data_IF_321088415814
#
_entry.id   IF_321088415814
#
_cell.length_a   1.000
_cell.length_b   1.000
_cell.length_c   1.000
_cell.angle_alpha   90.00
_cell.angle_beta   90.00
_cell.angle_gamma   90.00
#
_symmetry.space_group_name_H-M   'P 1'
#
loop_
_entity.id
_entity.type
_entity.pdbx_description
1 polymer ?
#
# COMPACT_ATOMS: atom_id res chain seq x y z
N UNK A 1 36.93 -24.46 -4.30
CA UNK A 1 35.62 -24.67 -4.84
C UNK A 1 34.41 -24.58 -4.09
N UNK A 2 34.34 -23.56 -2.84
CA UNK A 2 33.09 -23.54 -1.93
C UNK A 2 32.94 -22.16 -1.38
N UNK A 3 33.07 -21.03 -2.72
CA UNK A 3 32.79 -19.84 -2.21
C UNK A 3 31.41 -19.35 -3.10
N UNK A 4 30.78 -20.46 -3.65
CA UNK A 4 29.51 -19.62 -4.41
C UNK A 4 28.12 -19.83 -2.94
N UNK A 5 28.45 -20.78 -2.17
CA UNK A 5 26.91 -21.15 -1.08
C UNK A 5 26.58 -19.78 -0.33
N UNK A 6 27.67 -19.71 0.32
CA UNK A 6 27.83 -18.15 1.09
C UNK A 6 27.17 -16.86 0.36
N UNK A 7 27.64 -16.40 -1.15
CA UNK A 7 27.45 -15.59 -1.69
C UNK A 7 25.82 -15.32 -2.09
N UNK A 8 25.56 -17.05 -2.48
CA UNK A 8 23.73 -17.26 -2.97
C UNK A 8 23.12 -16.91 -1.45
N UNK A 9 23.26 -17.77 0.00
CA UNK A 9 22.73 -17.19 0.79
C UNK A 9 22.53 -15.43 1.47
N UNK A 10 23.83 -15.27 1.02
CA UNK A 10 23.59 -13.52 1.57
C UNK A 10 23.17 -12.78 0.29
N UNK A 11 22.95 -13.29 -0.64
CA UNK A 11 21.62 -12.21 -1.84
C UNK A 11 20.17 -12.65 -1.60
N UNK A 12 20.26 -13.89 -1.24
CA UNK A 12 19.19 -14.32 -1.07
C UNK A 12 18.59 -13.80 0.36
N UNK A 13 18.80 -13.42 1.26
CA UNK A 13 18.69 -12.68 2.58
C UNK A 13 18.22 -11.37 2.19
N UNK A 14 19.25 -10.72 1.32
CA UNK A 14 18.96 -9.59 0.83
C UNK A 14 17.86 -9.09 0.10
N UNK A 15 17.42 -10.03 -0.81
CA UNK A 15 16.22 -10.14 -1.59
C UNK A 15 14.76 -9.78 -0.98
N UNK A 16 14.95 -11.39 0.08
CA UNK A 16 14.31 -11.45 0.84
C UNK A 16 13.81 -10.29 2.21
N UNK A 17 14.72 -9.73 2.02
CA UNK A 17 14.25 -7.92 3.17
C UNK A 17 13.89 -7.08 2.55
N UNK A 18 14.45 -6.98 1.09
CA UNK A 18 13.68 -6.41 -0.13
C UNK A 18 12.14 -6.42 0.03
N UNK A 19 11.58 -8.05 -0.38
CA UNK A 19 10.58 -7.96 -0.50
C UNK A 19 9.65 -7.62 0.36
N UNK A 20 10.31 -7.98 2.18
CA UNK A 20 9.21 -7.91 2.91
C UNK A 20 9.10 -6.35 3.55
N UNK A 21 10.26 -5.62 2.42
CA UNK A 21 10.00 -3.96 3.20
C UNK A 21 8.81 -3.42 2.04
N UNK A 22 9.11 -3.65 0.63
CA UNK A 22 7.96 -3.64 -0.22
C UNK A 22 6.41 -4.08 0.48
N UNK A 23 6.35 -5.05 0.79
CA UNK A 23 5.43 -5.46 1.37
C UNK A 23 4.49 -4.91 2.25
N UNK A 24 5.55 -4.40 3.22
CA UNK A 24 5.28 -3.62 4.52
C UNK A 24 4.78 -2.39 3.84
N UNK A 25 5.71 -1.68 2.93
CA UNK A 25 5.49 -0.44 2.28
C UNK A 25 3.82 -0.67 1.95
N UNK A 26 3.92 -1.68 1.07
CA UNK A 26 2.33 -1.77 0.16
C UNK A 26 1.11 -1.40 1.16
N UNK A 27 1.07 -2.25 2.67
CA UNK A 27 0.31 -2.68 3.36
C UNK A 27 -0.43 -1.09 4.39
N UNK A 28 1.31 -0.44 4.30
CA UNK A 28 0.79 0.67 5.27
C UNK A 28 -0.14 1.77 4.92
N UNK A 29 0.98 2.21 3.54
CA UNK A 29 0.75 3.41 2.55
C UNK A 29 -0.41 2.99 1.24
N UNK A 30 -1.07 1.90 1.14
CA UNK A 30 -2.03 1.50 -0.04
C UNK A 30 -3.15 0.92 0.47
N UNK A 31 -3.03 -0.30 1.52
CA UNK A 31 -4.21 -0.90 1.64
C UNK A 31 -4.64 -0.09 3.19
N UNK A 32 -3.87 0.11 4.29
CA UNK A 32 -4.42 1.27 4.84
C UNK A 32 -5.22 2.51 4.52
N UNK A 33 -4.75 2.90 4.01
CA UNK A 33 -4.79 4.34 3.07
C UNK A 33 -6.32 4.12 2.43
N UNK A 34 -6.49 3.01 1.90
CA UNK A 34 -7.68 2.53 1.62
C UNK A 34 -8.69 2.22 2.15
N UNK A 35 -8.33 1.54 3.03
CA UNK A 35 -9.84 1.40 4.26
C UNK A 35 -10.04 2.69 5.09
N UNK A 36 -8.69 3.82 5.44
CA UNK A 36 -8.88 4.81 5.66
C UNK A 36 -10.26 5.70 4.76
N UNK A 37 -10.02 5.58 3.93
CA UNK A 37 -10.46 6.61 2.95
C UNK A 37 -12.41 5.98 2.90
N UNK A 38 -12.19 4.52 2.58
CA UNK A 38 -13.34 4.27 2.29
C UNK A 38 -14.31 4.11 3.55
N UNK A 39 -13.61 4.07 4.55
CA UNK A 39 -14.64 4.50 6.00
C UNK A 39 -14.80 5.69 6.50
N UNK A 40 -14.04 6.72 6.19
CA UNK A 40 -14.39 8.33 5.70
C UNK A 40 -15.42 8.30 5.01
N UNK A 41 -15.42 8.08 3.61
CA UNK A 41 -16.46 7.89 2.46
C UNK A 41 -17.98 7.31 2.95
N UNK A 42 -17.83 6.38 3.78
CA UNK A 42 -19.02 5.50 4.65
C UNK A 42 -19.70 6.64 5.47
N UNK A 43 -18.76 7.52 5.74
CA UNK A 43 -19.57 8.76 6.73
C UNK A 43 -18.96 8.17 8.72
N UNK A 44 -17.99 7.29 8.53
CA UNK A 44 -17.23 7.54 10.01
C UNK A 44 -16.58 8.80 10.11
N UNK A 45 -16.65 9.12 11.26
CA UNK A 45 -15.82 10.25 11.91
C UNK A 45 -14.08 9.16 11.84
N UNK A 46 -13.25 10.41 11.73
CA UNK A 46 -11.70 10.24 12.18
C UNK A 46 -11.48 9.03 13.68
N UNK A 47 -12.14 9.74 14.47
CA UNK A 47 -12.00 8.67 15.84
C UNK A 47 -12.78 7.37 15.64
N UNK A 48 -13.78 7.08 15.14
CA UNK A 48 -14.06 5.68 14.34
C UNK A 48 -13.19 5.03 13.66
N UNK A 49 -13.15 5.79 12.79
CA UNK A 49 -11.71 4.67 11.79
C UNK A 49 -10.93 4.35 12.63
N UNK A 50 -10.31 5.33 13.60
CA UNK A 50 -8.96 5.10 14.11
C UNK A 50 -9.58 3.53 15.29
N UNK A 51 -10.33 4.13 16.05
CA UNK A 51 -11.11 2.67 16.51
C UNK A 51 -10.88 1.22 15.63
N UNK A 52 -11.65 1.19 14.96
CA UNK A 52 -12.00 0.21 14.07
C UNK A 52 -10.81 -0.36 13.18
N UNK A 53 -9.74 0.51 12.66
CA UNK A 53 -8.41 -0.31 12.27
C UNK A 53 -7.69 0.25 13.27
N UNK A 54 -7.64 0.23 14.58
CA UNK A 54 -6.53 -0.20 15.61
C UNK A 54 -5.52 0.90 15.54
N UNK A 55 -5.62 2.01 14.79
CA UNK A 55 -4.54 3.05 14.71
C UNK A 55 -4.74 4.22 15.12
N UNK A 56 -3.97 4.89 14.84
CA UNK A 56 -3.63 6.67 15.74
C UNK A 56 -5.04 7.56 15.13
N UNK A 57 -5.39 8.31 15.97
CA UNK A 57 -6.16 9.26 15.06
C UNK A 57 -5.17 10.24 13.69
N UNK A 58 -3.88 10.48 14.27
CA UNK A 58 -2.63 11.06 13.52
C UNK A 58 -2.82 10.25 12.00
N UNK A 59 -2.33 8.98 12.43
CA UNK A 59 -2.34 7.88 11.35
C UNK A 59 -3.36 7.89 10.08
N UNK A 60 -4.60 7.65 10.91
CA UNK A 60 -6.09 8.41 10.13
C UNK A 60 -6.12 9.62 9.35
N UNK A 61 -5.65 10.63 10.02
CA UNK A 61 -5.71 11.98 9.06
C UNK A 61 -4.28 12.19 8.13
N UNK A 62 -3.42 11.22 8.67
CA UNK A 62 -2.22 11.05 7.35
C UNK A 62 -2.60 10.66 6.22
N UNK A 63 -2.98 9.63 6.42
CA UNK A 63 -3.86 8.86 5.20
C UNK A 63 -4.64 9.51 4.37
N UNK A 64 -5.74 10.16 5.79
CA UNK A 64 -6.85 10.79 4.89
C UNK A 64 -6.96 11.85 4.28
N UNK A 65 -5.25 12.91 3.90
CA UNK A 65 -5.05 14.21 3.98
C UNK A 65 -4.09 13.74 2.60
N UNK A 66 -3.65 12.51 2.58
CA UNK A 66 -2.55 12.79 1.42
C UNK A 66 -2.98 12.14 -0.10
N UNK A 67 -3.02 12.58 -0.82
CA UNK A 67 -3.74 11.68 -2.08
C UNK A 67 -3.00 10.24 -2.42
N UNK A 68 -3.64 8.89 -2.64
CA UNK A 68 -3.57 8.45 -3.27
C UNK A 68 -2.44 8.24 -4.22
N UNK A 69 -1.53 8.00 -4.21
CA UNK A 69 0.04 7.95 -5.20
C UNK A 69 0.55 6.44 -5.47
N UNK A 70 -0.09 5.89 -6.22
CA UNK A 70 0.39 4.51 -6.61
C UNK A 70 2.12 4.12 -7.24
N UNK A 71 2.90 5.24 -6.55
CA UNK A 71 4.29 5.30 -7.46
C UNK A 71 5.39 6.26 -6.58
N UNK A 72 5.08 6.48 -5.07
CA UNK A 72 6.31 6.93 -4.54
C UNK A 72 7.26 6.66 -3.95
N UNK A 73 7.46 5.60 -4.62
CA UNK A 73 8.71 4.13 -5.21
C UNK A 73 9.59 4.99 -6.07
N UNK A 74 9.40 5.89 -6.56
CA UNK A 74 9.92 6.19 -8.16
C UNK A 74 11.48 6.33 -8.13
N UNK A 75 12.19 5.60 -7.66
CA UNK A 75 13.49 5.72 -7.66
C UNK A 75 14.20 4.59 -6.73
N UNK A 76 14.00 3.72 -7.51
CA UNK A 76 15.15 2.28 -7.73
C UNK A 76 14.80 1.43 -8.64
N UNK A 77 16.43 1.45 -9.39
CA UNK A 77 16.79 1.10 -10.94
C UNK A 77 15.91 -0.83 -11.31
N UNK A 78 15.54 -1.25 -9.56
CA UNK A 78 14.86 -2.57 -9.44
C UNK A 78 13.71 -2.90 -9.13
N UNK A 79 12.70 -1.61 -9.75
CA UNK A 79 11.57 -1.38 -9.58
C UNK A 79 10.94 -2.54 -9.84
N UNK A 80 10.97 -2.52 -11.30
CA UNK A 80 10.24 -3.55 -11.90
C UNK A 80 9.92 -5.52 -11.51
N UNK A 81 11.30 -5.57 -10.85
CA UNK A 81 11.26 -6.89 -10.60
C UNK A 81 10.37 -6.88 -8.73
N UNK A 82 10.60 -5.92 -8.25
CA UNK A 82 9.51 -5.34 -7.09
C UNK A 82 8.21 -5.01 -7.40
N UNK A 83 7.61 -4.68 -8.28
CA UNK A 83 6.19 -4.53 -8.38
C UNK A 83 5.23 -5.35 -9.34
N UNK A 84 6.26 -6.74 -9.65
CA UNK A 84 5.76 -7.76 -9.85
C UNK A 84 4.72 -8.40 -8.84
N UNK A 85 5.13 -8.13 -7.91
CA UNK A 85 4.67 -8.54 -6.68
C UNK A 85 3.27 -7.93 -6.15
N UNK A 86 3.27 -6.96 -7.34
CA UNK A 86 1.91 -5.86 -6.26
C UNK A 86 0.27 -6.30 -6.96
N UNK A 87 0.63 -6.51 -7.61
CA UNK A 87 -0.99 -7.41 -7.73
C UNK A 87 -0.89 -8.37 -7.52
N UNK A 88 -0.11 -10.04 -6.97
CA UNK A 88 -0.30 -10.72 -6.51
C UNK A 88 -0.30 -10.40 -4.85
N UNK A 89 0.03 -9.31 -4.06
CA UNK A 89 0.03 -9.04 -2.74
C UNK A 89 -1.64 -8.10 -2.72
N UNK A 90 -2.12 -7.44 -3.60
CA UNK A 90 -3.24 -6.70 -3.59
C UNK A 90 -4.55 -7.90 -4.06
N UNK A 91 -4.22 -8.87 -4.72
CA UNK A 91 -5.73 -10.11 -4.81
C UNK A 91 -5.41 -10.61 -3.42
N UNK A 92 -4.20 -11.39 -2.81
CA UNK A 92 -4.14 -11.74 -1.49
C UNK A 92 -4.74 -10.94 -0.53
N UNK A 93 -4.64 -9.60 -0.22
CA UNK A 93 -5.44 -8.63 0.75
C UNK A 93 -6.64 -8.44 0.25
N UNK A 94 -7.15 -8.36 -0.77
CA UNK A 94 -8.74 -8.00 -0.92
C UNK A 94 -9.44 -9.52 -1.34
N UNK A 95 -8.79 -10.38 -1.45
CA UNK A 95 -9.51 -11.60 -2.03
C UNK A 95 -9.74 -11.66 -3.74
N UNK A 96 -9.46 -10.80 -4.45
CA UNK A 96 -9.60 -10.83 -5.79
C UNK A 96 -9.11 -9.78 -6.48
N UNK A 97 -8.48 -9.64 -7.56
CA UNK A 97 -8.07 -8.58 -8.57
C UNK A 97 -9.31 -7.36 -9.35
N UNK A 98 -10.51 -8.10 -8.92
CA UNK A 98 -11.43 -7.00 -8.91
C UNK A 98 -12.06 -6.48 -7.65
N UNK A 99 -11.82 -6.75 -6.32
CA UNK A 99 -11.62 -6.25 -5.36
C UNK A 99 -10.64 -5.02 -4.96
N UNK A 100 -9.34 -5.34 -5.13
CA UNK A 100 -8.32 -4.39 -5.04
C UNK A 100 -8.26 -3.45 -6.11
N UNK A 101 -9.19 -3.69 -7.50
CA UNK A 101 -9.94 -2.88 -8.19
C UNK A 101 -10.41 -1.61 -7.72
N UNK A 102 -11.28 -2.17 -7.26
CA UNK A 102 -12.26 -1.10 -6.67
C UNK A 102 -12.11 -0.63 -5.63
N UNK A 103 -11.02 -1.23 -4.32
CA UNK A 103 -10.57 -0.44 -3.07
C UNK A 103 -9.76 0.37 -4.00
N UNK A 104 -9.20 0.79 -4.96
CA UNK A 104 -8.35 1.55 -5.23
C UNK A 104 -9.33 2.69 -6.11
N UNK A 105 -10.57 2.69 -6.62
CA UNK A 105 -11.11 3.27 -7.57
C UNK A 105 -12.12 3.93 -6.07
N UNK A 106 -12.42 3.53 -5.33
CA UNK A 106 -12.82 4.17 -4.00
C UNK A 106 -12.27 5.32 -3.28
N UNK A 107 -10.75 4.98 -3.62
CA UNK A 107 -9.64 5.29 -2.67
C UNK A 107 -9.69 6.65 -3.54
N UNK A 108 -9.50 6.93 -5.25
CA UNK A 108 -9.42 7.95 -6.21
C UNK A 108 -10.81 8.89 -6.03
N UNK A 109 -11.93 7.82 -5.80
CA UNK A 109 -12.93 8.47 -5.32
C UNK A 109 -13.28 9.57 -4.47
N UNK A 110 -12.26 9.15 -3.46
CA UNK A 110 -12.46 9.67 -2.30
C UNK A 110 -11.59 11.29 -2.08
N UNK A 111 -10.15 10.50 -3.16
CA UNK A 111 -9.51 11.86 -3.19
C UNK A 111 -9.98 13.46 -4.24
N UNK A 112 -10.67 12.81 -5.30
CA UNK A 112 -11.86 14.02 -6.32
C UNK A 112 -12.58 14.97 -5.17
N UNK A 113 -13.31 13.93 -4.58
CA UNK A 113 -14.20 14.49 -3.67
C UNK A 113 -13.91 15.32 -2.77
N UNK A 114 -13.07 15.06 -1.77
CA UNK A 114 -12.43 15.69 -1.00
C UNK A 114 -11.32 16.59 -0.71
N UNK A 115 -10.20 16.00 -0.94
CA UNK A 115 -9.43 16.59 -1.46
C UNK A 115 -9.02 17.77 -2.61
N UNK A 116 -9.73 17.28 -3.54
CA UNK A 116 -9.90 18.05 -5.00
C UNK A 116 -8.81 18.19 -5.94
N UNK A 117 -8.59 16.67 -5.88
CA UNK A 117 -6.72 16.43 -6.51
C UNK A 117 -7.67 15.32 -7.54
N UNK A 118 -7.45 15.54 -8.90
CA UNK A 118 -7.65 14.96 -10.20
C UNK A 118 -6.88 13.58 -10.00
N UNK A 119 -7.31 12.66 -10.47
CA UNK A 119 -6.49 11.11 -10.33
C UNK A 119 -6.35 11.05 -11.92
N UNK A 120 -5.37 11.21 -12.36
CA UNK A 120 -4.27 10.26 -13.54
C UNK A 120 -4.81 8.86 -13.59
#
# INVERSE_FOLDING_TARGET
>A
MTDSDGSDLATRRRDAQRLVKHLQFLAENYVDQALVKEALLRGLSQSEVAKLLGMSKKTVNTHARVPFMRYAAAIDPRIDDIIRNDRPFFAYVWGSDEAAHAAVARCKQYDRERLLVESD
#
